data_IF_247012342251
#
_entry.id   IF_247012342251
#
_cell.length_a   1.000
_cell.length_b   1.000
_cell.length_c   1.000
_cell.angle_alpha   90.00
_cell.angle_beta   90.00
_cell.angle_gamma   90.00
#
_symmetry.space_group_name_H-M   'P 1'
#
loop_
_entity.id
_entity.type
_entity.pdbx_description
1 polymer ?
#
# COMPACT_ATOMS: atom_id res chain seq x y z
N UNK A 1 23.34 -3.73 8.36
CA UNK A 1 21.78 -4.60 9.18
C UNK A 1 22.04 -5.89 8.70
N UNK A 2 21.20 -6.48 9.96
CA UNK A 2 21.49 -8.01 10.12
C UNK A 2 20.21 -8.61 9.39
N UNK A 3 20.31 -9.81 8.81
CA UNK A 3 19.54 -10.39 7.53
C UNK A 3 18.65 -10.60 8.24
N UNK A 4 18.20 -11.00 9.87
CA UNK A 4 16.72 -10.91 10.40
C UNK A 4 16.42 -9.59 10.19
N UNK A 5 16.99 -8.57 10.18
CA UNK A 5 16.03 -7.32 10.18
C UNK A 5 15.95 -7.00 8.94
N UNK A 6 16.33 -7.04 7.62
CA UNK A 6 16.00 -7.27 6.39
C UNK A 6 14.79 -8.00 6.13
N UNK A 7 15.44 -9.33 6.79
CA UNK A 7 13.90 -9.99 6.08
C UNK A 7 12.64 -9.91 6.63
N UNK A 8 12.42 -9.32 8.16
CA UNK A 8 11.41 -8.62 8.81
C UNK A 8 10.77 -7.51 7.90
N UNK A 9 11.76 -6.80 7.85
CA UNK A 9 11.36 -5.65 6.60
C UNK A 9 10.74 -5.46 5.35
N UNK A 10 11.11 -6.93 4.77
CA UNK A 10 10.40 -7.42 3.93
C UNK A 10 9.05 -8.35 3.66
N UNK A 11 8.92 -8.65 4.97
CA UNK A 11 8.02 -9.03 5.41
C UNK A 11 6.71 -8.14 5.45
N UNK A 12 7.07 -7.04 6.09
CA UNK A 12 6.23 -6.10 6.48
C UNK A 12 5.78 -5.80 5.00
N UNK A 13 6.85 -5.16 4.19
CA UNK A 13 6.53 -4.47 3.05
C UNK A 13 5.98 -5.57 2.46
N UNK A 14 5.96 -6.44 2.01
CA UNK A 14 4.96 -7.50 1.20
C UNK A 14 3.93 -8.05 1.88
N UNK A 15 3.31 -7.86 2.87
CA UNK A 15 2.23 -7.83 3.85
C UNK A 15 0.98 -6.36 3.80
N UNK A 16 1.96 -5.64 3.82
CA UNK A 16 1.35 -3.96 3.15
C UNK A 16 1.38 -4.05 2.01
N UNK A 17 1.77 -4.26 0.99
CA UNK A 17 1.47 -4.06 -0.51
C UNK A 17 0.47 -5.05 -0.82
N UNK A 18 0.36 -6.65 -0.20
CA UNK A 18 -0.70 -7.54 -0.74
C UNK A 18 -2.03 -7.42 -0.09
N UNK A 19 -2.16 -6.41 1.09
CA UNK A 19 -3.27 -6.37 1.71
C UNK A 19 -3.88 -4.88 1.61
N UNK A 20 -2.72 -4.06 1.11
CA UNK A 20 -3.47 -2.44 0.13
C UNK A 20 -4.42 -2.59 -0.87
N UNK A 21 -3.73 -3.99 -1.88
CA UNK A 21 -4.07 -4.32 -2.91
C UNK A 21 -5.66 -4.50 -2.86
N UNK A 22 -5.95 -5.79 -2.06
CA UNK A 22 -7.15 -6.78 -1.79
C UNK A 22 -8.17 -5.64 -1.64
N UNK A 23 -7.87 -4.24 -0.11
CA UNK A 23 -8.96 -3.62 -0.06
C UNK A 23 -9.01 -2.79 -0.96
N UNK A 24 -8.13 -2.18 -1.99
CA UNK A 24 -8.51 -1.36 -3.13
C UNK A 24 -9.20 -1.99 -3.84
N UNK A 25 -8.90 -3.61 -4.48
CA UNK A 25 -10.01 -4.61 -5.30
C UNK A 25 -11.47 -4.46 -5.10
N UNK A 26 -11.68 -4.65 -3.89
CA UNK A 26 -12.56 -4.84 -2.96
C UNK A 26 -13.32 -3.69 -3.10
N UNK A 27 -12.74 -2.33 -2.64
CA UNK A 27 -13.34 -1.07 -2.88
C UNK A 27 -13.90 -0.60 -4.41
N UNK A 28 -13.29 -1.30 -4.81
CA UNK A 28 -13.39 -0.73 -6.73
C UNK A 28 -14.42 -1.85 -7.08
N UNK A 29 -14.27 -2.79 -6.87
CA UNK A 29 -15.75 -3.33 -7.21
C UNK A 29 -17.05 -3.12 -6.30
N UNK A 30 -17.29 -3.06 -5.32
CA UNK A 30 -18.10 -2.23 -4.76
C UNK A 30 -18.69 -1.09 -5.33
N UNK A 31 -17.82 -0.30 -5.97
CA UNK A 31 -18.46 1.24 -6.50
C UNK A 31 -18.60 0.80 -7.81
N UNK A 32 -18.87 -0.35 -8.28
CA UNK A 32 -18.80 -1.00 -9.62
C UNK A 32 -17.89 -1.29 -11.13
N UNK A 33 -17.09 -1.75 -10.57
CA UNK A 33 -15.98 -1.89 -10.92
C UNK A 33 -14.60 -0.86 -11.87
N UNK A 34 -13.96 -0.85 -12.27
CA UNK A 34 -12.94 -0.40 -12.87
C UNK A 34 -12.72 0.37 -13.58
N UNK A 35 -13.70 0.04 -14.84
CA UNK A 35 -13.96 0.41 -16.21
C UNK A 35 -13.94 2.03 -16.58
N UNK A 36 -13.17 2.77 -17.06
CA UNK A 36 -13.70 3.71 -17.27
C UNK A 36 -13.26 5.18 -16.27
N UNK A 37 -12.52 4.76 -15.17
CA UNK A 37 -12.77 5.43 -13.41
C UNK A 37 -10.96 5.25 -13.37
N UNK A 38 -10.96 6.86 -12.78
CA UNK A 38 -9.35 7.23 -12.49
C UNK A 38 -9.41 7.00 -10.66
N UNK A 39 -9.08 6.50 -9.71
CA UNK A 39 -8.37 6.68 -8.51
C UNK A 39 -6.91 7.30 -8.59
N UNK A 40 -7.57 8.30 -7.31
CA UNK A 40 -5.71 8.74 -6.69
C UNK A 40 -5.73 7.91 -5.58
N UNK A 41 -4.84 7.17 -5.21
CA UNK A 41 -4.12 6.51 -4.15
C UNK A 41 -3.17 7.31 -3.44
N UNK A 42 -3.38 7.40 -2.02
CA UNK A 42 -1.93 7.44 -0.97
C UNK A 42 -2.01 6.77 -0.32
N UNK A 43 -0.61 6.04 -0.09
CA UNK A 43 -0.02 5.41 1.48
C UNK A 43 0.58 6.47 2.43
N UNK A 44 0.85 6.28 3.53
CA UNK A 44 1.31 6.49 4.37
C UNK A 44 2.12 5.85 5.59
N UNK A 45 3.34 5.39 5.16
CA UNK A 45 4.23 4.94 6.08
C UNK A 45 4.84 5.04 7.34
N UNK A 46 4.50 5.49 8.58
CA UNK A 46 5.07 6.05 9.55
C UNK A 46 5.48 4.66 10.87
N UNK A 47 6.91 4.98 11.19
CA UNK A 47 7.90 3.88 12.39
C UNK A 47 7.81 4.69 13.40
N UNK A 48 7.37 3.88 14.43
CA UNK A 48 6.83 4.92 15.45
C UNK A 48 8.42 4.77 16.50
N UNK A 49 8.73 5.48 16.86
CA UNK A 49 10.76 5.90 17.33
C UNK A 49 11.51 6.27 16.19
N UNK A 50 11.11 6.35 15.36
CA UNK A 50 11.71 7.43 13.98
C UNK A 50 11.47 8.50 13.66
N UNK A 51 11.98 9.33 13.37
CA UNK A 51 11.47 10.17 12.19
C UNK A 51 11.47 10.21 11.10
N UNK A 52 10.28 9.30 10.27
CA UNK A 52 10.00 8.55 9.31
C UNK A 52 8.65 8.83 8.74
N UNK A 53 8.36 9.99 8.04
CA UNK A 53 6.97 9.70 7.48
C UNK A 53 7.21 9.81 5.95
N UNK A 54 6.54 8.17 5.49
CA UNK A 54 7.31 8.29 4.20
C UNK A 54 5.41 7.95 3.35
N UNK A 55 5.53 9.27 2.48
CA UNK A 55 4.00 8.94 1.66
C UNK A 55 4.50 8.27 0.00
N UNK A 56 3.57 7.55 -0.18
CA UNK A 56 3.16 7.41 -1.79
C UNK A 56 2.60 7.83 -1.99
N UNK A 57 2.46 8.29 -3.27
CA UNK A 57 0.77 9.00 -4.23
C UNK A 57 0.87 8.29 -5.46
N UNK A 58 -0.40 7.46 -5.68
CA UNK A 58 -0.53 6.93 -6.93
C UNK A 58 -1.94 7.01 -7.75
N UNK A 59 -1.67 6.77 -9.11
CA UNK A 59 -3.16 6.85 -9.62
C UNK A 59 -3.25 5.53 -10.53
N UNK A 60 -4.53 5.35 -10.39
CA UNK A 60 -5.12 3.89 -10.48
C UNK A 60 -6.17 4.01 -11.48
N UNK A 61 -5.93 3.08 -12.68
CA UNK A 61 -6.77 3.39 -13.68
C UNK A 61 -7.47 1.92 -13.82
N UNK A 62 -8.33 1.80 -14.93
CA UNK A 62 -9.35 0.43 -15.22
C UNK A 62 -10.19 0.57 -16.54
#
# INVERSE_FOLDING_TARGET
MSDDFNMSMRKFLKQLGVTSQQAIEEAVREAGGPEGKVYNAKAVVTVEGLDVEHVVTGTIKG
#
